data_IF_544756140920
#
_entry.id   IF_544756140920
#
_cell.length_a   1.000
_cell.length_b   1.000
_cell.length_c   1.000
_cell.angle_alpha   90.00
_cell.angle_beta   90.00
_cell.angle_gamma   90.00
#
_symmetry.space_group_name_H-M   'P 1'
#
loop_
_entity.id
_entity.type
_entity.pdbx_description
1 polymer ?
#
# COMPACT_ATOMS: atom_id res chain seq x y z
N UNK A 1 18.19 4.12 -10.51
CA UNK A 1 17.83 4.69 -9.45
C UNK A 1 18.13 5.73 -9.12
N UNK A 2 17.14 6.84 -8.86
CA UNK A 2 18.19 7.95 -7.80
C UNK A 2 17.88 7.24 -6.52
N UNK A 3 19.12 8.47 -5.87
CA UNK A 3 19.37 8.24 -4.58
C UNK A 3 18.15 8.49 -3.42
N UNK A 4 17.61 8.91 -3.62
CA UNK A 4 16.09 9.33 -2.80
C UNK A 4 15.52 8.31 -2.69
N UNK A 5 15.46 7.48 -3.69
CA UNK A 5 14.51 5.81 -3.70
C UNK A 5 14.94 4.91 -3.73
N UNK A 6 16.59 5.17 -3.44
CA UNK A 6 17.80 3.82 -3.07
C UNK A 6 17.24 4.05 -1.74
N UNK A 7 17.26 5.44 -1.09
CA UNK A 7 17.25 5.47 0.28
C UNK A 7 15.30 5.13 0.39
N UNK A 8 14.66 5.70 0.45
CA UNK A 8 13.02 5.38 0.65
C UNK A 8 12.69 3.61 0.54
N UNK A 9 13.54 3.06 -0.44
CA UNK A 9 13.08 1.58 -0.42
C UNK A 9 13.70 1.12 0.66
N UNK A 10 14.86 1.50 0.78
CA UNK A 10 15.77 0.70 1.90
C UNK A 10 15.10 0.84 3.33
N UNK A 11 14.75 2.14 3.56
CA UNK A 11 14.10 2.85 5.08
C UNK A 11 12.96 1.98 4.69
N UNK A 12 11.78 1.63 3.63
CA UNK A 12 10.77 1.05 3.85
C UNK A 12 11.23 -0.21 4.24
N UNK A 13 11.84 -0.91 3.63
CA UNK A 13 12.16 -2.40 3.85
C UNK A 13 12.86 -2.40 5.26
N UNK A 14 13.16 -1.84 6.01
CA UNK A 14 13.83 -1.80 7.31
C UNK A 14 12.74 -1.75 8.74
N UNK A 15 11.52 -1.00 7.92
CA UNK A 15 10.14 -0.73 8.96
C UNK A 15 9.25 -1.56 8.67
N UNK A 16 9.01 -2.48 7.74
CA UNK A 16 8.31 -3.35 7.43
C UNK A 16 7.52 -3.98 8.43
N UNK A 17 8.63 -4.71 9.45
CA UNK A 17 7.89 -5.09 10.34
C UNK A 17 7.10 -3.57 11.47
N UNK A 18 7.56 -2.68 11.74
CA UNK A 18 7.10 -1.73 12.67
C UNK A 18 5.49 -1.29 12.39
N UNK A 19 5.52 -0.95 10.98
CA UNK A 19 4.73 -0.23 9.76
C UNK A 19 3.33 -1.50 10.50
N UNK A 20 3.49 -2.97 9.64
CA UNK A 20 2.74 -4.36 10.03
C UNK A 20 2.51 -4.09 11.07
N UNK A 21 2.59 -3.86 12.31
CA UNK A 21 2.52 -4.02 13.73
C UNK A 21 1.64 -2.61 13.91
N UNK A 22 1.92 -1.53 13.51
CA UNK A 22 0.46 -0.17 13.66
C UNK A 22 -0.33 -0.51 12.92
N UNK A 23 -0.08 -0.78 11.42
CA UNK A 23 -1.56 -1.52 11.32
C UNK A 23 -1.87 -2.31 11.39
N UNK A 24 -1.65 -3.76 12.32
CA UNK A 24 -2.60 -4.45 12.91
C UNK A 24 -3.22 -4.07 13.87
N UNK A 25 -2.58 -3.42 14.75
CA UNK A 25 -3.17 -2.97 16.14
C UNK A 25 -4.13 -1.64 15.83
N UNK A 26 -4.29 -1.00 14.63
CA UNK A 26 -5.55 -0.01 14.51
C UNK A 26 -6.32 -0.77 13.91
N UNK A 27 -6.09 -1.84 12.77
CA UNK A 27 -7.23 -2.85 12.42
C UNK A 27 -8.22 -3.81 13.36
N UNK A 28 -7.44 -3.74 14.49
CA UNK A 28 -8.27 -4.31 15.60
C UNK A 28 -9.45 -3.39 15.91
N UNK A 29 -8.89 -1.97 16.41
CA UNK A 29 -9.57 -1.31 16.75
C UNK A 29 -10.89 -0.43 15.76
N UNK A 30 -10.90 -0.47 14.82
CA UNK A 30 -11.70 0.19 13.68
C UNK A 30 -12.87 -1.02 13.09
N UNK A 31 -14.39 -0.50 14.25
CA UNK A 31 -15.17 -1.51 13.73
C UNK A 31 -15.72 -1.76 12.21
N UNK A 32 -15.43 -0.67 11.46
CA UNK A 32 -15.56 -0.83 9.90
C UNK A 32 -14.58 -1.96 9.07
N UNK A 33 -13.31 -2.16 9.81
CA UNK A 33 -12.75 -3.61 9.54
C UNK A 33 -13.21 -4.96 9.48
N UNK A 34 -13.58 -5.51 8.75
CA UNK A 34 -14.42 -6.73 8.61
C UNK A 34 -13.21 -8.09 8.86
N UNK A 35 -12.11 -7.92 7.70
CA UNK A 35 -11.48 -9.25 7.17
C UNK A 35 -10.00 -8.43 8.24
N UNK A 36 -10.13 -9.31 9.29
CA UNK A 36 -8.51 -8.25 10.30
C UNK A 36 -7.39 -10.03 9.98
N UNK A 37 -6.51 -8.45 9.25
CA UNK A 37 -5.53 -9.19 8.69
C UNK A 37 -4.67 -9.18 10.25
N UNK A 38 -3.38 -10.77 10.54
CA UNK A 38 -2.18 -10.76 11.47
C UNK A 38 -1.51 -9.52 11.24
N UNK A 39 -0.78 -9.28 12.28
CA UNK A 39 0.92 -8.16 11.26
C UNK A 39 1.77 -9.04 10.29
N UNK A 40 1.92 -11.01 10.56
CA UNK A 40 2.52 -11.47 9.45
C UNK A 40 1.59 -11.09 8.43
N UNK A 41 0.45 -11.37 7.94
CA UNK A 41 -0.23 -10.90 6.69
C UNK A 41 0.02 -9.60 6.29
N UNK A 42 -0.16 -8.46 7.44
CA UNK A 42 0.46 -6.71 6.56
C UNK A 42 1.75 -6.96 6.16
N UNK A 43 3.07 -7.95 7.18
CA UNK A 43 4.04 -7.87 6.59
C UNK A 43 4.46 -8.20 5.18
N UNK A 44 3.76 -9.06 4.94
CA UNK A 44 3.75 -10.00 3.64
C UNK A 44 3.10 -8.95 2.39
N UNK A 45 1.86 -7.99 2.90
CA UNK A 45 1.51 -6.93 1.79
C UNK A 45 2.75 -6.22 1.89
N UNK A 46 3.11 -5.36 2.90
CA UNK A 46 4.29 -4.48 2.99
C UNK A 46 4.93 -5.21 2.02
N UNK A 47 5.87 -6.50 2.24
CA UNK A 47 7.23 -6.68 1.06
C UNK A 47 6.15 -7.18 -0.17
N UNK A 48 4.97 -7.04 -0.80
CA UNK A 48 4.87 -6.80 -2.11
C UNK A 48 4.70 -5.49 -2.53
N UNK A 49 4.08 -4.70 -1.85
CA UNK A 49 3.81 -3.20 -1.76
C UNK A 49 5.26 -2.70 -2.23
N UNK A 50 6.44 -3.05 -1.02
CA UNK A 50 7.97 -2.63 -1.48
C UNK A 50 8.18 -3.13 -3.01
N UNK A 51 8.09 -4.70 -3.37
CA UNK A 51 8.51 -4.64 -4.52
C UNK A 51 8.27 -4.36 -5.82
N UNK A 52 6.56 -4.13 -5.44
CA UNK A 52 5.75 -2.93 -6.65
C UNK A 52 6.45 -1.66 -7.17
N UNK A 53 6.86 -1.00 -5.68
CA UNK A 53 7.38 0.19 -5.94
C UNK A 53 8.94 0.02 -6.05
N UNK A 54 9.73 -0.61 -5.97
CA UNK A 54 10.81 -0.94 -6.18
C UNK A 54 10.75 -1.40 -8.33
N UNK A 55 9.72 -2.00 -8.85
CA UNK A 55 9.74 -2.13 -9.97
C UNK A 55 9.71 -0.80 -10.22
N UNK A 56 8.16 -0.14 -10.71
CA UNK A 56 8.32 0.98 -10.81
C UNK A 56 9.52 2.01 -10.85
N UNK A 57 10.22 2.20 -9.99
CA UNK A 57 11.29 2.90 -9.15
C UNK A 57 12.45 2.82 -10.35
N UNK A 58 12.70 1.46 -10.31
CA UNK A 58 13.53 0.81 -11.67
C UNK A 58 12.89 0.96 -13.16
N UNK A 59 12.01 1.87 -13.35
CA UNK A 59 11.77 1.72 -15.05
C UNK A 59 11.61 0.53 -15.39
N UNK A 60 11.24 -0.71 -14.75
CA UNK A 60 10.99 -2.05 -14.95
C UNK A 60 9.20 -1.93 -15.83
N UNK A 61 8.37 -1.34 -15.23
CA UNK A 61 6.95 -1.22 -15.35
C UNK A 61 5.80 -1.06 -13.84
N UNK A 62 4.69 -1.77 -14.19
CA UNK A 62 3.67 -2.27 -12.86
C UNK A 62 3.24 -3.10 -13.57
N UNK A 63 4.07 -4.41 -13.56
CA UNK A 63 3.06 -5.58 -14.33
C UNK A 63 2.82 -6.42 -12.28
N UNK A 64 3.86 -5.99 -11.56
CA UNK A 64 3.79 -6.44 -10.30
C UNK A 64 2.06 -5.75 -9.80
N UNK A 65 2.23 -4.55 -9.62
CA UNK A 65 0.86 -4.01 -9.45
C UNK A 65 -0.41 -4.27 -10.16
N UNK A 66 -0.08 -4.74 -11.57
CA UNK A 66 -1.41 -4.68 -12.55
C UNK A 66 -1.61 -6.44 -11.82
N UNK A 67 -1.05 -7.17 -11.68
CA UNK A 67 -1.28 -8.74 -11.02
C UNK A 67 -1.74 -8.72 -10.05
N UNK A 68 -1.07 -7.84 -8.90
CA UNK A 68 -1.99 -7.63 -7.39
C UNK A 68 -3.38 -7.22 -7.89
N UNK A 69 -3.44 -6.24 -8.58
CA UNK A 69 -4.98 -5.81 -8.71
C UNK A 69 -5.67 -6.56 -9.64
N UNK A 70 -5.40 -7.43 -10.38
CA UNK A 70 -6.06 -8.67 -11.09
C UNK A 70 -6.74 -9.89 -10.37
N UNK A 71 -5.67 -10.36 -9.76
CA UNK A 71 -5.76 -11.30 -8.94
C UNK A 71 -5.97 -11.18 -7.59
N UNK A 72 -5.54 -10.22 -6.85
CA UNK A 72 -6.17 -9.89 -4.98
C UNK A 72 -7.09 -9.61 -4.65
N UNK A 73 -7.33 -8.12 -5.55
CA UNK A 73 -8.58 -7.00 -5.30
C UNK A 73 -9.64 -8.27 -5.51
N UNK A 74 -10.12 -8.81 -6.83
CA UNK A 74 -10.77 -9.51 -6.87
C UNK A 74 -11.34 -10.67 -5.84
N UNK A 75 -10.37 -11.41 -5.79
CA UNK A 75 -10.55 -12.67 -4.30
C UNK A 75 -10.76 -11.98 -2.80
N UNK A 76 -10.75 -10.77 -2.62
CA UNK A 76 -10.92 -10.27 -1.48
C UNK A 76 -12.23 -9.54 -1.44
N UNK A 77 -12.85 -9.22 -2.82
CA UNK A 77 -14.48 -8.90 -2.93
C UNK A 77 -14.78 -9.93 -2.70
N UNK A 78 -14.78 -11.18 -3.50
CA UNK A 78 -15.86 -11.95 -3.57
C UNK A 78 -16.03 -13.21 -1.97
N UNK A 79 -15.13 -12.43 -1.13
CA UNK A 79 -14.87 -13.34 0.12
C UNK A 79 -15.43 -12.26 0.52
N UNK A 80 -16.52 -11.16 0.53
CA UNK A 80 -17.32 -10.37 0.80
C UNK A 80 -16.54 -8.97 1.50
N UNK A 81 -15.23 -8.95 1.33
CA UNK A 81 -14.94 -7.36 1.75
C UNK A 81 -15.47 -6.90 1.20
N UNK A 82 -15.66 -5.15 1.36
CA UNK A 82 -16.16 -3.88 1.10
C UNK A 82 -14.91 -3.11 0.00
N UNK A 83 -15.18 -2.69 -1.09
CA UNK A 83 -14.54 -1.99 -1.78
C UNK A 83 -14.08 -0.72 -1.43
N UNK A 84 -15.62 0.07 -1.01
CA UNK A 84 -15.06 1.16 -0.17
C UNK A 84 -13.99 1.00 1.44
N UNK A 85 -14.46 -0.05 1.75
CA UNK A 85 -13.43 -0.02 2.78
C UNK A 85 -12.34 -0.82 2.68
N UNK A 86 -11.63 -1.15 1.38
CA UNK A 86 -10.47 -1.30 1.02
C UNK A 86 -9.91 0.41 0.88
N UNK A 87 -10.68 0.69 -0.13
CA UNK A 87 -9.96 2.44 -0.28
C UNK A 87 -9.71 2.66 0.74
N UNK A 88 -10.91 2.82 1.20
CA UNK A 88 -10.01 3.41 3.10
C UNK A 88 -8.98 3.09 3.38
N UNK A 89 -9.14 1.73 3.94
CA UNK A 89 -7.70 0.69 4.59
C UNK A 89 -6.27 1.38 3.89
N UNK A 90 -6.55 1.65 2.21
CA UNK A 90 -5.85 1.66 1.24
C UNK A 90 -5.32 3.39 1.95
N UNK A 91 -5.92 3.92 1.85
CA UNK A 91 -5.69 5.62 2.52
C UNK A 91 -5.15 5.75 3.46
N UNK A 92 -5.67 5.24 4.92
CA UNK A 92 -4.92 4.98 6.56
C UNK A 92 -4.07 4.45 6.10
N UNK A 93 -3.52 3.25 5.48
CA UNK A 93 -2.11 2.26 5.24
C UNK A 93 -1.21 3.36 4.66
N UNK A 94 -1.75 4.62 3.77
CA UNK A 94 -0.61 5.39 3.02
C UNK A 94 -0.22 6.35 4.33
N UNK A 95 -1.08 6.67 4.89
CA UNK A 95 -0.63 7.39 6.38
C UNK A 95 0.35 6.53 7.07
N UNK A 96 0.33 5.59 7.68
CA UNK A 96 1.08 4.86 8.45
C UNK A 96 2.37 4.58 7.53
N UNK A 97 2.34 4.00 6.43
CA UNK A 97 3.64 4.05 6.02
C UNK A 97 4.15 5.05 6.09
N UNK A 98 3.74 6.31 5.62
CA UNK A 98 4.12 8.11 5.63
C UNK A 98 4.90 7.79 7.16
N UNK A 99 3.78 8.47 7.80
CA UNK A 99 4.71 8.46 9.26
C UNK A 99 5.75 7.22 9.90
N UNK A 100 5.83 5.97 9.43
CA UNK A 100 6.48 5.31 10.05
C UNK A 100 8.30 5.56 9.27
N UNK A 101 8.27 6.00 7.67
CA UNK A 101 8.98 5.77 6.30
C UNK A 101 9.91 6.85 6.86
N UNK A 102 9.18 7.94 6.27
CA UNK A 102 9.64 9.39 5.97
C UNK A 102 10.25 10.10 7.12
N UNK A 103 9.95 9.84 8.24
CA UNK A 103 10.89 10.59 9.07
C UNK A 103 12.40 10.34 9.55
N UNK A 104 12.19 8.90 8.98
CA UNK A 104 13.72 8.05 9.06
C UNK A 104 14.85 7.74 7.99
N UNK A 105 14.11 8.79 6.67
CA UNK A 105 14.80 9.34 5.81
C UNK A 105 15.83 11.06 5.90
N UNK A 106 16.98 10.75 5.39
CA UNK A 106 17.59 11.95 5.38
C UNK A 106 16.55 13.15 4.93
N UNK A 107 17.26 14.63 5.27
CA UNK A 107 16.52 15.52 5.63
C UNK A 107 15.90 16.31 4.09
N UNK A 108 17.24 15.92 3.39
CA UNK A 108 17.15 16.28 1.47
C UNK A 108 16.46 15.14 1.01
N UNK A 109 16.99 13.46 1.12
CA UNK A 109 15.49 13.16 0.24
C UNK A 109 14.31 13.27 1.03
N UNK A 110 13.56 13.42 2.30
CA UNK A 110 12.51 13.26 2.82
C UNK A 110 11.19 13.92 1.30
N UNK A 111 11.65 15.28 0.88
CA UNK A 111 10.81 15.59 -0.06
C UNK A 111 10.31 14.84 -1.11
N UNK A 112 10.95 14.47 -1.92
CA UNK A 112 11.11 13.76 -3.34
C UNK A 112 10.20 12.21 -2.47
N UNK A 113 10.56 11.66 -1.47
CA UNK A 113 10.11 10.33 -0.69
C UNK A 113 8.52 10.86 -0.42
N UNK A 114 8.23 11.90 -0.26
CA UNK A 114 7.14 11.94 0.40
C UNK A 114 5.96 12.14 -0.66
N UNK A 115 6.73 12.89 -1.78
CA UNK A 115 5.77 13.27 -2.47
C UNK A 115 5.68 11.74 -3.60
N UNK A 116 6.56 11.01 -3.74
CA UNK A 116 6.25 9.12 -4.60
C UNK A 116 5.52 9.10 -4.23
N UNK A 117 5.87 8.49 -2.14
CA UNK A 117 4.57 7.79 -1.79
C UNK A 117 3.07 8.30 -2.06
N UNK A 118 3.06 9.78 -1.46
CA UNK A 118 1.68 10.57 -1.89
C UNK A 118 1.10 9.81 -3.02
N UNK A 119 1.77 9.70 -4.44
CA UNK A 119 1.33 10.16 -6.01
C UNK A 119 0.87 8.50 -5.48
N UNK A 120 2.31 7.24 -5.47
CA UNK A 120 1.87 6.16 -5.46
C UNK A 120 0.92 5.83 -5.10
N UNK A 121 0.28 6.09 -3.75
CA UNK A 121 -1.15 5.59 -3.13
C UNK A 121 -2.21 5.88 -4.01
N UNK A 122 -2.41 7.46 -4.13
CA UNK A 122 -2.97 8.04 -4.90
C UNK A 122 -3.22 7.33 -6.89
N UNK A 123 -2.32 6.32 -7.22
CA UNK A 123 -2.24 5.73 -8.23
C UNK A 123 -2.84 4.21 -7.80
N UNK A 124 -2.52 3.97 -6.49
CA UNK A 124 -3.08 2.40 -6.45
C UNK A 124 -4.79 2.62 -6.12
N UNK A 125 -4.90 3.44 -5.30
CA UNK A 125 -6.62 3.67 -5.30
C UNK A 125 -7.04 3.81 -6.11
N UNK A 126 -6.92 5.01 -7.62
CA UNK A 126 -7.06 4.86 -8.77
C UNK A 126 -7.55 3.41 -9.38
N UNK A 127 -6.47 3.09 -9.49
CA UNK A 127 -6.37 1.73 -10.12
C UNK A 127 -7.30 0.72 -9.67
N UNK A 128 -7.45 0.51 -8.70
CA UNK A 128 -8.26 -0.21 -7.38
C UNK A 128 -9.81 0.20 -7.84
N UNK A 129 -10.27 1.37 -7.72
CA UNK A 129 -11.06 2.23 -8.48
C UNK A 129 -12.00 1.86 -9.80
N UNK A 130 -11.16 2.17 -10.73
CA UNK A 130 -10.77 1.74 -12.03
C UNK A 130 -11.19 0.35 -12.15
N UNK A 131 -10.47 -0.62 -11.57
CA UNK A 131 -10.61 -2.24 -11.54
C UNK A 131 -12.32 -2.73 -10.98
N UNK A 132 -12.46 -1.75 -10.46
CA UNK A 132 -13.97 -2.43 -9.68
C UNK A 132 -14.99 -1.61 -10.47
N UNK A 133 -14.87 -0.88 -11.20
CA UNK A 133 -15.83 -0.01 -12.11
C UNK A 133 -16.18 -1.07 -13.30
N UNK A 134 -14.46 -1.63 -13.80
CA UNK A 134 -14.74 -2.20 -15.04
C UNK A 134 -15.14 -3.84 -14.47
N UNK A 135 -15.24 -4.59 -13.48
CA UNK A 135 -15.66 -5.47 -12.94
C UNK A 135 -16.99 -5.50 -12.90
N UNK A 136 -17.71 -4.24 -12.87
CA UNK A 136 -19.33 -3.98 -12.30
C UNK A 136 -19.42 -3.77 -11.18
N UNK A 137 -18.53 -4.23 -9.87
CA UNK A 137 -18.63 -3.75 -8.41
C UNK A 137 -18.94 -2.34 -8.08
N UNK A 138 -20.37 -2.36 -7.60
CA UNK A 138 -21.21 -0.76 -7.16
C UNK A 138 -20.83 -1.04 -5.70
N UNK A 139 -20.74 0.29 -5.71
CA UNK A 139 -20.25 0.54 -3.89
C UNK A 139 -21.83 0.54 -3.56
N UNK A 140 -22.22 -0.02 -2.45
CA UNK A 140 -23.31 -0.15 -1.65
C UNK A 140 -24.06 1.26 -1.40
#
# INVERSE_FOLDING_TARGET
>A
MEAWATELLSVFRSKIKVVAQAMADRAQKDPNVRIRYTAADLEQFLMSLHAMMAEELDNKGTEALATYMGAVVPSQISQGENLLAMIWYATWNAVTVHAEVVPHISAEHQGPASSYLREWWANYNSEMSRNALQAGWTLP
#
